data_IF_237180458079
#
_entry.id   IF_237180458079
#
_cell.length_a   1.000
_cell.length_b   1.000
_cell.length_c   1.000
_cell.angle_alpha   90.00
_cell.angle_beta   90.00
_cell.angle_gamma   90.00
#
_symmetry.space_group_name_H-M   'P 1'
#
loop_
_entity.id
_entity.type
_entity.pdbx_description
1 polymer ?
#
# COMPACT_ATOMS: atom_id res chain seq x y z
N UNK A 1 -37.73 53.45 4.85
CA UNK A 1 -38.25 54.12 6.02
C UNK A 1 -37.94 53.93 7.53
N UNK A 2 -37.33 54.48 8.21
CA UNK A 2 -37.07 55.73 8.70
C UNK A 2 -36.21 55.58 9.69
N UNK A 3 -34.68 55.64 9.66
CA UNK A 3 -34.12 57.12 10.83
C UNK A 3 -32.71 57.29 10.49
N UNK A 4 -31.87 58.25 9.13
CA UNK A 4 -31.43 59.68 9.97
C UNK A 4 -31.27 59.60 11.43
N UNK A 5 -29.55 59.85 11.55
CA UNK A 5 -29.19 60.98 11.72
C UNK A 5 -28.03 61.34 11.28
N UNK A 6 -27.80 63.12 11.11
CA UNK A 6 -26.82 63.60 10.06
C UNK A 6 -26.38 64.58 11.13
N UNK A 7 -25.12 64.86 10.78
CA UNK A 7 -24.41 66.05 11.31
C UNK A 7 -22.96 66.64 10.34
N UNK A 8 -22.66 66.78 9.13
CA UNK A 8 -22.64 68.28 8.78
C UNK A 8 -21.21 68.77 9.75
N UNK A 9 -20.34 69.48 9.37
CA UNK A 9 -19.73 70.55 7.75
C UNK A 9 -18.26 71.13 7.82
N UNK A 10 -17.92 71.44 6.84
CA UNK A 10 -17.11 72.74 7.12
C UNK A 10 -15.45 72.37 7.98
N UNK A 11 -14.38 72.99 6.72
CA UNK A 11 -13.90 73.54 5.68
C UNK A 11 -12.72 74.06 5.58
N UNK A 12 -11.91 73.64 3.82
CA UNK A 12 -11.11 74.66 3.77
C UNK A 12 -10.07 75.72 4.31
N UNK A 13 -8.77 75.19 4.67
CA UNK A 13 -7.72 76.23 4.13
C UNK A 13 -6.25 76.44 4.22
N UNK A 14 -6.00 76.41 2.97
CA UNK A 14 -4.37 76.10 2.26
C UNK A 14 -3.60 77.16 2.80
N UNK A 15 -2.30 77.12 3.18
CA UNK A 15 -1.26 77.72 3.66
C UNK A 15 0.04 76.96 3.18
N UNK A 16 0.79 77.96 1.95
CA UNK A 16 2.20 77.18 1.32
C UNK A 16 3.20 78.19 2.33
N UNK A 17 4.18 77.18 2.72
CA UNK A 17 5.82 77.66 2.88
C UNK A 17 6.45 77.03 2.08
N UNK A 18 7.42 77.84 1.41
CA UNK A 18 8.56 77.25 0.61
C UNK A 18 9.74 77.15 1.35
N UNK A 19 10.19 76.67 0.93
CA UNK A 19 12.02 76.16 0.65
C UNK A 19 12.98 76.13 2.04
N UNK A 20 14.01 74.89 1.99
CA UNK A 20 15.35 75.12 1.79
C UNK A 20 15.99 73.94 1.92
N UNK A 21 17.29 73.79 0.82
CA UNK A 21 18.36 73.21 1.35
C UNK A 21 18.37 71.41 1.11
N UNK A 22 18.84 71.04 0.10
CA UNK A 22 19.61 69.88 -0.32
C UNK A 22 21.09 69.82 0.70
N UNK A 23 21.35 67.85 0.64
CA UNK A 23 22.62 66.98 0.34
C UNK A 23 22.04 66.33 -0.40
N UNK A 24 22.58 65.99 -1.09
CA UNK A 24 22.92 64.75 -2.16
C UNK A 24 24.04 64.02 -1.43
N UNK A 25 23.94 62.87 -0.89
CA UNK A 25 24.28 61.53 -0.65
C UNK A 25 24.17 60.68 -1.42
N UNK A 26 25.45 59.62 -2.20
CA UNK A 26 25.16 58.59 -3.27
C UNK A 26 25.64 57.50 -2.61
N UNK A 27 25.18 55.97 -2.59
CA UNK A 27 26.12 54.82 -2.50
C UNK A 27 26.16 54.42 -0.83
N UNK A 28 26.11 53.16 -0.37
CA UNK A 28 26.25 51.66 -0.44
C UNK A 28 25.02 50.60 -0.19
N UNK A 29 25.29 49.84 -0.98
CA UNK A 29 24.78 48.28 -0.17
C UNK A 29 25.19 47.44 0.94
N UNK A 30 24.25 47.20 1.86
CA UNK A 30 24.77 46.17 2.48
C UNK A 30 23.63 45.39 3.05
N UNK A 31 23.30 43.99 2.54
CA UNK A 31 22.19 43.14 2.85
C UNK A 31 23.03 42.41 3.98
N UNK A 32 22.40 42.07 4.85
CA UNK A 32 22.71 40.76 5.51
C UNK A 32 21.42 41.33 7.24
N UNK A 33 20.08 40.33 7.52
CA UNK A 33 20.29 39.12 7.94
C UNK A 33 19.28 38.48 7.84
N UNK A 34 19.20 37.36 7.32
CA UNK A 34 17.72 36.51 6.98
C UNK A 34 17.33 35.87 8.43
N UNK A 35 16.18 36.22 8.78
CA UNK A 35 15.43 34.85 9.50
C UNK A 35 14.98 34.19 8.76
N UNK A 36 15.43 32.79 8.55
CA UNK A 36 14.77 31.33 7.52
C UNK A 36 13.29 30.86 8.41
N UNK A 37 12.76 31.67 7.91
CA UNK A 37 11.12 30.97 8.00
C UNK A 37 11.34 29.74 7.56
N UNK A 38 11.49 28.57 7.30
CA UNK A 38 11.63 27.56 6.90
C UNK A 38 10.75 27.75 6.14
N UNK A 39 10.72 27.47 4.28
CA UNK A 39 9.48 27.68 3.35
C UNK A 39 9.07 26.31 3.48
N UNK A 40 7.86 26.42 4.15
CA UNK A 40 6.68 25.25 3.91
C UNK A 40 6.54 25.11 2.24
N UNK A 41 7.33 24.25 1.93
CA UNK A 41 7.24 23.34 0.58
C UNK A 41 5.84 23.17 0.59
N UNK A 42 5.28 24.11 -0.90
CA UNK A 42 3.74 23.77 -1.84
C UNK A 42 3.53 22.56 -1.37
N UNK A 43 1.56 22.23 -0.72
CA UNK A 43 1.69 21.49 -0.54
C UNK A 43 0.64 20.93 -1.97
N UNK A 44 1.70 19.74 -2.10
CA UNK A 44 1.52 19.17 -3.15
C UNK A 44 0.58 17.98 -2.82
N UNK A 45 0.16 17.17 -4.42
CA UNK A 45 -0.42 15.87 -4.13
C UNK A 45 0.51 14.92 -4.36
N UNK A 46 0.38 13.63 -4.35
CA UNK A 46 0.70 12.37 -4.80
C UNK A 46 -0.20 11.17 -5.17
N UNK A 47 -0.21 10.64 -6.15
CA UNK A 47 -0.92 9.56 -6.53
C UNK A 47 0.13 8.21 -6.26
N UNK A 48 -0.71 7.66 -5.34
CA UNK A 48 -0.14 6.00 -4.92
C UNK A 48 -1.52 4.99 -6.09
N UNK A 49 -0.19 4.70 -6.55
CA UNK A 49 -1.17 3.18 -7.28
C UNK A 49 -0.99 1.86 -6.35
N UNK A 50 -1.80 1.47 -6.14
CA UNK A 50 -2.10 0.26 -5.06
C UNK A 50 -3.01 -0.87 -5.55
N UNK A 51 -3.12 -1.76 -4.63
CA UNK A 51 -4.29 -2.95 -5.18
C UNK A 51 -5.29 -2.78 -4.47
N UNK A 52 -6.89 -3.40 -4.62
CA UNK A 52 -7.75 -2.95 -3.86
C UNK A 52 -7.86 -4.32 -2.47
N UNK A 53 -7.00 -5.27 -2.52
CA UNK A 53 -6.78 -5.74 -1.37
C UNK A 53 -5.84 -5.05 -0.28
N UNK A 54 -4.80 -4.21 -0.89
CA UNK A 54 -4.43 -3.44 -0.12
C UNK A 54 -5.70 -2.28 0.98
N UNK A 55 -5.77 -1.78 0.07
CA UNK A 55 -6.96 -0.72 0.36
C UNK A 55 -8.17 -0.99 0.95
N UNK A 56 -8.72 -2.48 0.90
CA UNK A 56 -9.95 -3.37 2.01
C UNK A 56 -9.54 -3.58 3.58
N UNK A 57 -8.25 -3.77 2.98
CA UNK A 57 -7.51 -3.57 4.41
C UNK A 57 -7.74 -2.48 5.97
N UNK A 58 -7.90 -1.36 4.92
CA UNK A 58 -8.41 -0.20 5.72
C UNK A 58 -6.68 0.36 6.08
N UNK A 59 -5.83 -0.17 5.85
CA UNK A 59 -4.57 0.11 6.34
C UNK A 59 -4.27 1.30 5.97
N UNK A 60 -4.27 1.78 4.39
CA UNK A 60 -4.20 3.34 3.91
C UNK A 60 -4.79 4.35 4.73
N UNK A 61 -5.87 3.60 5.05
CA UNK A 61 -6.49 4.84 5.48
C UNK A 61 -6.49 5.69 6.83
N UNK A 62 -5.93 4.26 7.69
CA UNK A 62 -5.27 4.57 8.63
C UNK A 62 -3.68 5.36 8.79
N UNK A 63 -2.97 5.42 7.53
CA UNK A 63 -1.29 5.54 7.80
C UNK A 63 -1.52 6.85 7.08
N UNK A 64 -2.33 6.82 5.78
CA UNK A 64 -2.35 8.03 4.67
C UNK A 64 -2.41 9.54 5.41
N UNK A 65 -3.55 9.50 6.46
CA UNK A 65 -3.67 10.69 7.20
C UNK A 65 -2.31 11.48 7.89
N UNK A 66 -1.93 10.71 8.50
CA UNK A 66 -0.27 10.62 9.57
C UNK A 66 0.48 11.33 8.76
N UNK A 67 0.96 10.76 7.29
CA UNK A 67 1.39 11.42 6.43
C UNK A 67 1.34 12.72 5.76
N UNK A 68 -0.17 12.57 5.19
CA UNK A 68 -0.52 14.65 5.24
C UNK A 68 -0.29 15.37 6.24
N UNK A 69 -0.68 14.90 7.53
CA UNK A 69 -0.23 15.91 8.90
C UNK A 69 0.95 15.90 8.93
N UNK A 70 1.90 14.94 9.07
CA UNK A 70 3.49 15.26 8.89
C UNK A 70 4.12 16.25 7.69
N UNK A 71 3.78 15.95 6.62
CA UNK A 71 4.61 16.14 5.22
C UNK A 71 3.81 17.70 4.85
N UNK A 72 2.57 17.68 5.08
CA UNK A 72 1.61 18.68 4.06
C UNK A 72 1.25 18.26 2.33
N UNK A 73 1.99 16.80 2.37
CA UNK A 73 1.39 16.27 0.94
C UNK A 73 0.05 15.51 0.66
N UNK A 74 -0.70 15.54 0.31
CA UNK A 74 -2.17 14.68 0.18
C UNK A 74 -1.91 13.62 -0.80
N UNK A 75 -2.18 12.07 -0.09
CA UNK A 75 -2.16 10.95 -0.87
C UNK A 75 -3.35 10.83 -1.80
N UNK A 76 -3.37 10.81 -2.84
CA UNK A 76 -4.79 10.33 -4.23
C UNK A 76 -4.43 8.96 -4.00
N UNK A 77 -4.93 8.17 -3.55
CA UNK A 77 -5.09 6.33 -3.75
C UNK A 77 -5.62 6.24 -5.06
N UNK A 78 -5.16 5.26 -5.93
CA UNK A 78 -6.05 4.25 -6.92
C UNK A 78 -5.22 2.66 -6.70
N UNK A 79 -6.62 2.51 -6.51
CA UNK A 79 -6.62 0.81 -5.73
C UNK A 79 -7.30 0.32 -7.21
N UNK A 80 -6.00 -0.32 -7.28
CA UNK A 80 -6.90 -1.61 -8.90
C UNK A 80 -6.00 -3.14 -8.82
N UNK A 81 -6.10 -3.89 -9.84
CA UNK A 81 -5.09 -5.12 -9.59
C UNK A 81 -3.78 -4.71 -10.02
N UNK A 82 -3.07 -5.63 -9.20
CA UNK A 82 -1.30 -5.10 -9.08
C UNK A 82 -0.95 -4.88 -10.67
N UNK A 83 -1.24 -5.59 -11.52
CA UNK A 83 -1.05 -5.70 -13.03
C UNK A 83 -1.66 -4.06 -13.51
N UNK A 84 -2.81 -3.92 -13.22
CA UNK A 84 -3.39 -1.84 -13.64
C UNK A 84 -2.21 -1.46 -12.87
N UNK A 85 -1.74 -1.30 -11.47
CA UNK A 85 -1.47 -0.49 -10.75
C UNK A 85 0.14 -0.45 -11.47
N UNK A 86 0.70 -1.34 -11.88
CA UNK A 86 2.04 -1.11 -12.68
C UNK A 86 2.33 -0.97 -14.08
N UNK A 87 0.86 -1.19 -14.19
CA UNK A 87 0.58 -0.77 -15.75
C UNK A 87 0.61 0.83 -15.78
N UNK A 88 -0.09 1.66 -14.33
CA UNK A 88 -0.33 2.86 -14.44
C UNK A 88 1.41 3.94 -14.23
N UNK A 89 2.42 2.88 -13.57
CA UNK A 89 3.74 3.25 -13.59
C UNK A 89 4.18 4.05 -14.65
N UNK A 90 3.78 2.64 -15.57
CA UNK A 90 4.76 3.04 -16.77
C UNK A 90 3.45 3.28 -18.07
N UNK A 91 2.62 4.50 -17.94
CA UNK A 91 1.81 5.17 -18.78
C UNK A 91 2.13 6.41 -17.65
N UNK A 92 3.18 6.50 -16.58
CA UNK A 92 3.04 7.90 -15.85
C UNK A 92 1.95 8.59 -15.47
N UNK A 93 0.88 7.81 -14.97
CA UNK A 93 -0.69 7.74 -14.38
C UNK A 93 -0.25 7.53 -12.40
N UNK A 94 0.93 7.25 -12.66
CA UNK A 94 1.02 7.04 -11.05
C UNK A 94 2.35 8.24 -10.18
N UNK A 95 2.65 8.34 -9.23
CA UNK A 95 4.43 8.67 -9.03
C UNK A 95 4.70 7.78 -7.76
N UNK A 96 4.18 6.99 -7.07
CA UNK A 96 4.62 5.88 -6.56
C UNK A 96 3.64 4.54 -6.41
N UNK A 97 3.94 3.62 -6.19
CA UNK A 97 3.22 2.10 -6.46
C UNK A 97 3.59 1.43 -4.88
N UNK A 98 2.53 1.42 -4.55
CA UNK A 98 2.48 -0.13 -3.35
C UNK A 98 1.68 -0.93 -3.16
N UNK A 99 2.52 -2.04 -3.79
CA UNK A 99 2.30 -3.69 -4.41
C UNK A 99 2.46 -4.66 -4.11
N UNK A 100 2.15 -5.67 -4.18
CA UNK A 100 2.44 -6.84 -3.88
C UNK A 100 2.72 -8.04 -4.92
N UNK A 101 3.51 -7.65 -6.21
CA UNK A 101 4.12 -8.75 -6.99
C UNK A 101 5.44 -8.46 -7.55
N UNK A 102 6.24 -8.63 -6.98
CA UNK A 102 7.62 -8.52 -6.31
C UNK A 102 8.25 -9.10 -7.51
N UNK A 103 8.06 -9.99 -8.58
CA UNK A 103 8.70 -10.56 -9.70
C UNK A 103 8.20 -9.09 -11.03
N UNK A 104 7.37 -9.02 -10.76
CA UNK A 104 6.59 -7.54 -11.80
C UNK A 104 7.33 -6.37 -11.49
N UNK A 105 7.46 -5.48 -10.08
CA UNK A 105 8.57 -4.72 -9.38
C UNK A 105 9.31 -4.72 -9.84
N UNK A 106 10.11 -5.65 -9.62
CA UNK A 106 11.93 -5.61 -10.28
C UNK A 106 12.00 -5.72 -11.45
N UNK A 107 10.93 -6.16 -12.20
CA UNK A 107 11.27 -5.85 -14.06
C UNK A 107 10.66 -4.33 -14.10
N UNK A 108 9.76 -3.41 -13.41
CA UNK A 108 9.43 -2.07 -13.62
C UNK A 108 10.49 -1.70 -13.21
N UNK A 109 11.69 -2.06 -12.33
CA UNK A 109 13.11 -1.26 -12.00
C UNK A 109 14.02 -1.45 -12.94
N UNK A 110 14.46 -2.86 -13.51
CA UNK A 110 15.06 -3.00 -14.84
C UNK A 110 15.19 -2.24 -15.88
N UNK A 111 13.76 -2.12 -16.32
CA UNK A 111 13.73 -1.38 -17.78
C UNK A 111 13.28 0.36 -17.10
N UNK A 112 13.57 0.61 -16.21
CA UNK A 112 14.11 2.11 -15.31
C UNK A 112 12.32 3.00 -15.46
N UNK A 113 11.34 1.74 -15.08
CA UNK A 113 9.76 2.84 -15.09
C UNK A 113 10.14 3.11 -13.54
N UNK A 114 10.73 2.18 -12.67
CA UNK A 114 10.61 2.94 -11.28
C UNK A 114 12.01 3.04 -11.17
N UNK A 115 12.71 3.77 -9.96
CA UNK A 115 13.94 3.88 -9.77
C UNK A 115 14.72 3.34 -9.17
N UNK A 116 13.69 2.74 -7.97
CA UNK A 116 13.87 1.61 -6.58
C UNK A 116 12.97 0.80 -6.23
N UNK A 117 13.10 -0.25 -5.51
CA UNK A 117 12.05 -1.22 -5.08
C UNK A 117 12.82 -1.31 -3.41
N UNK A 118 11.85 -0.39 -2.46
CA UNK A 118 11.93 -1.17 -0.83
C UNK A 118 11.11 -2.24 -0.50
N UNK A 119 11.07 -3.11 -0.28
CA UNK A 119 10.38 -3.85 0.96
C UNK A 119 9.89 -3.18 2.37
N UNK A 120 8.42 -3.08 2.64
CA UNK A 120 7.74 -2.67 3.11
C UNK A 120 7.62 -3.28 4.72
N UNK A 121 6.38 -4.42 4.02
CA UNK A 121 5.57 -5.40 4.67
C UNK A 121 5.41 -6.67 4.02
N UNK A 122 4.61 -7.76 4.40
CA UNK A 122 4.02 -8.50 3.97
C UNK A 122 2.63 -8.90 5.28
N UNK A 123 2.10 -9.58 4.32
CA UNK A 123 0.92 -10.23 4.92
C UNK A 123 1.24 -11.94 4.36
N UNK A 124 0.85 -12.56 4.57
CA UNK A 124 1.07 -13.74 4.00
C UNK A 124 -0.39 -15.13 3.97
N UNK A 125 -0.06 -15.74 3.19
CA UNK A 125 -1.05 -16.83 2.60
C UNK A 125 -0.82 -17.75 3.60
N UNK A 126 -1.96 -18.79 4.10
CA UNK A 126 -1.69 -19.88 4.67
C UNK A 126 -2.64 -20.94 4.16
N UNK A 127 -1.88 -22.34 4.23
CA UNK A 127 -2.61 -23.47 3.97
C UNK A 127 -3.42 -24.15 5.04
N UNK A 128 -4.78 -24.28 4.70
CA UNK A 128 -5.62 -24.36 5.46
C UNK A 128 -6.25 -25.95 5.30
N UNK A 129 -6.75 -26.60 6.32
CA UNK A 129 -7.47 -27.84 5.84
C UNK A 129 -8.45 -28.78 7.28
N UNK A 130 -8.61 -29.61 7.05
CA UNK A 130 -9.52 -30.85 8.10
C UNK A 130 -8.75 -30.73 9.56
N UNK A 131 -9.71 -30.04 10.44
CA UNK A 131 -8.65 -30.30 11.57
C UNK A 131 -8.53 -32.03 12.38
N UNK A 132 -9.51 -32.87 11.63
CA UNK A 132 -8.79 -34.10 11.37
C UNK A 132 -8.48 -34.53 10.48
N UNK A 133 -6.91 -33.86 9.93
CA UNK A 133 -6.73 -34.00 8.13
C UNK A 133 -5.41 -34.77 8.33
N UNK A 134 -5.06 -35.60 7.40
CA UNK A 134 -3.71 -35.85 7.43
C UNK A 134 -2.26 -35.56 7.80
N UNK A 135 -2.58 -34.24 7.13
CA UNK A 135 -1.11 -33.49 7.05
C UNK A 135 -0.86 -33.11 8.46
N UNK A 136 0.44 -32.72 8.72
CA UNK A 136 0.94 -32.49 9.84
C UNK A 136 0.99 -30.91 9.88
N UNK A 137 0.81 -30.21 11.26
CA UNK A 137 1.02 -28.78 10.53
C UNK A 137 2.55 -28.49 10.83
N UNK A 138 2.84 -27.16 10.17
CA UNK A 138 4.24 -26.92 9.89
C UNK A 138 4.46 -25.81 9.31
N UNK A 139 5.88 -26.04 8.61
CA UNK A 139 6.21 -24.08 8.27
C UNK A 139 6.46 -24.87 6.97
N UNK A 140 6.59 -25.82 5.98
CA UNK A 140 7.02 -26.28 4.65
C UNK A 140 5.94 -26.43 4.09
N UNK A 141 5.88 -25.44 3.19
CA UNK A 141 4.39 -25.21 1.98
C UNK A 141 4.38 -26.37 0.90
N UNK A 142 5.95 -26.80 0.64
CA UNK A 142 6.51 -27.37 -1.05
C UNK A 142 6.33 -29.02 -0.13
N UNK A 143 6.65 -29.14 0.63
CA UNK A 143 6.25 -30.35 1.26
C UNK A 143 4.94 -30.79 1.69
N UNK A 144 4.14 -30.23 1.92
CA UNK A 144 2.64 -30.50 2.37
C UNK A 144 2.00 -30.41 0.93
N UNK A 145 2.30 -29.32 0.08
CA UNK A 145 1.26 -29.81 -1.46
C UNK A 145 1.95 -31.01 -1.87
N UNK A 146 3.04 -31.15 -1.87
CA UNK A 146 3.78 -32.59 -2.65
C UNK A 146 2.75 -33.78 -1.84
N UNK A 147 2.65 -33.82 -0.54
CA UNK A 147 2.12 -34.93 0.23
C UNK A 147 0.27 -34.55 -0.23
N UNK A 148 -0.37 -33.98 -0.44
CA UNK A 148 -1.65 -33.34 -0.76
C UNK A 148 -1.97 -34.23 -1.92
N UNK A 149 -0.58 -33.62 -2.86
CA UNK A 149 -0.65 -34.38 -4.68
C UNK A 149 -0.15 -36.06 -4.47
N UNK A 150 0.72 -36.35 -3.68
CA UNK A 150 0.91 -37.55 -3.63
C UNK A 150 -0.25 -38.57 -2.94
N UNK A 151 -0.48 -38.40 -2.32
CA UNK A 151 -2.10 -38.80 -1.64
C UNK A 151 -3.73 -38.49 -1.86
N UNK A 152 -3.26 -37.55 -3.05
CA UNK A 152 -5.01 -37.36 -4.02
C UNK A 152 -5.33 -36.66 -3.00
N UNK A 153 -5.56 -35.73 -1.69
CA UNK A 153 -5.83 -35.27 -1.05
C UNK A 153 -6.87 -34.31 -1.58
N UNK A 154 -8.39 -33.83 -1.44
CA UNK A 154 -8.90 -33.32 -1.88
C UNK A 154 -8.25 -31.56 -1.66
N UNK A 155 -8.04 -30.63 -2.72
CA UNK A 155 -7.39 -29.81 -2.47
C UNK A 155 -8.58 -28.76 -3.13
N UNK A 156 -8.80 -27.37 -2.50
CA UNK A 156 -9.85 -26.35 -3.73
C UNK A 156 -9.00 -25.44 -3.61
N UNK A 157 -9.39 -25.43 -5.16
CA UNK A 157 -8.38 -23.87 -5.62
C UNK A 157 -9.31 -23.05 -6.03
N UNK A 158 -9.25 -21.63 -5.72
CA UNK A 158 -9.91 -20.56 -6.30
C UNK A 158 -10.56 -20.30 -7.68
N UNK A 159 -9.51 -21.10 -8.59
CA UNK A 159 -9.66 -21.06 -10.17
C UNK A 159 -10.64 -19.75 -11.02
N UNK A 160 -9.85 -18.52 -10.24
CA UNK A 160 -10.69 -17.26 -10.53
C UNK A 160 -9.57 -16.42 -11.01
N UNK A 161 -8.09 -16.60 -11.45
CA UNK A 161 -7.30 -15.83 -11.73
C UNK A 161 -6.86 -14.59 -10.69
N UNK A 162 -7.38 -15.08 -9.61
CA UNK A 162 -7.37 -13.65 -9.09
C UNK A 162 -5.32 -14.14 -7.94
N UNK A 163 -5.20 -12.79 -7.40
CA UNK A 163 -3.64 -12.80 -6.98
C UNK A 163 -3.67 -13.84 -5.71
N UNK A 164 -4.48 -14.71 -5.26
CA UNK A 164 -4.05 -16.27 -4.44
C UNK A 164 -4.53 -16.97 -5.10
N UNK A 165 -4.97 -17.31 -6.26
CA UNK A 165 -5.21 -17.97 -7.26
C UNK A 165 -3.32 -18.11 -8.15
N UNK A 166 -2.86 -17.38 -8.51
CA UNK A 166 -1.67 -17.36 -8.77
C UNK A 166 -1.31 -17.42 -8.08
N UNK A 167 -0.99 -16.74 -6.90
CA UNK A 167 -0.22 -17.69 -5.58
C UNK A 167 -0.11 -19.20 -5.68
N UNK A 168 -1.10 -19.28 -5.43
CA UNK A 168 -1.31 -21.10 -5.84
C UNK A 168 -0.76 -22.16 -6.62
N UNK A 169 -0.98 -21.39 -8.22
CA UNK A 169 -0.26 -22.47 -9.22
C UNK A 169 1.22 -21.62 -8.89
N UNK A 170 2.06 -20.78 -8.45
CA UNK A 170 3.29 -20.55 -8.43
C UNK A 170 3.51 -21.50 -7.40
N UNK A 171 3.36 -22.09 -6.54
CA UNK A 171 3.96 -22.85 -5.34
C UNK A 171 3.40 -24.36 -6.21
N UNK A 172 2.38 -24.76 -6.62
CA UNK A 172 2.53 -25.92 -7.45
C UNK A 172 3.39 -26.34 -8.62
N UNK A 173 3.92 -25.05 -9.49
CA UNK A 173 5.32 -24.79 -10.20
C UNK A 173 6.34 -25.01 -9.43
N UNK A 174 6.97 -24.72 -8.44
CA UNK A 174 8.11 -24.90 -7.27
C UNK A 174 8.29 -26.25 -7.08
N UNK A 175 7.20 -27.14 -7.50
CA UNK A 175 7.69 -28.40 -7.20
C UNK A 175 7.40 -29.60 -8.86
N UNK A 176 7.12 -28.70 -9.68
CA UNK A 176 6.95 -28.96 -10.68
C UNK A 176 5.79 -30.33 -11.02
N UNK A 177 4.82 -29.36 -10.37
CA UNK A 177 3.16 -30.88 -10.23
C UNK A 177 2.38 -29.38 -11.51
N UNK A 178 1.57 -30.06 -12.32
CA UNK A 178 0.42 -29.38 -12.63
C UNK A 178 -1.03 -30.37 -11.74
N UNK A 179 -1.61 -29.37 -10.96
CA UNK A 179 -2.78 -30.10 -10.40
C UNK A 179 -3.79 -30.67 -11.36
N UNK A 180 -3.95 -32.00 -11.65
CA UNK A 180 -4.96 -32.28 -12.33
C UNK A 180 -5.64 -33.41 -11.87
N UNK A 181 -7.11 -33.68 -12.22
CA UNK A 181 -7.87 -35.12 -11.56
C UNK A 181 -9.28 -34.30 -11.23
N UNK A 182 -9.89 -35.48 -10.07
CA UNK A 182 -11.40 -34.89 -9.28
C UNK A 182 -10.75 -34.48 -7.97
N UNK A 183 -9.91 -34.80 -7.22
CA UNK A 183 -9.21 -34.84 -6.51
C UNK A 183 -8.76 -33.08 -6.02
N UNK A 184 -8.80 -32.11 -7.01
CA UNK A 184 -8.16 -30.71 -7.47
C UNK A 184 -9.44 -30.08 -8.12
N UNK A 185 -9.97 -29.09 -7.21
CA UNK A 185 -11.30 -28.99 -7.36
C UNK A 185 -11.22 -27.22 -7.18
N UNK A 186 -11.90 -26.71 -8.68
CA UNK A 186 -11.71 -25.38 -9.07
C UNK A 186 -13.11 -24.67 -8.61
N UNK A 187 -13.40 -23.75 -7.68
CA UNK A 187 -14.33 -22.77 -7.70
C UNK A 187 -14.96 -22.14 -8.44
N UNK A 188 -14.12 -20.70 -9.39
CA UNK A 188 -14.26 -20.26 -9.86
C UNK A 188 -15.04 -18.77 -9.01
N UNK A 189 -14.26 -18.52 -7.23
CA UNK A 189 -15.25 -18.27 -6.79
C UNK A 189 -14.33 -17.54 -6.05
N UNK A 190 -14.93 -16.57 -5.52
CA UNK A 190 -13.39 -15.35 -3.69
C UNK A 190 -13.79 -16.26 -2.94
N UNK A 191 -12.54 -16.20 -2.19
CA UNK A 191 -11.62 -16.79 -0.84
C UNK A 191 -12.94 -17.04 0.21
N UNK A 192 -13.98 -16.48 0.64
CA UNK A 192 -14.63 -16.99 1.52
C UNK A 192 -15.73 -17.89 1.11
N UNK A 193 -16.18 -18.08 -0.22
CA UNK A 193 -17.09 -19.01 -0.96
C UNK A 193 -15.74 -20.44 -0.60
N UNK A 194 -14.50 -20.20 -1.58
CA UNK A 194 -13.49 -21.60 -1.70
C UNK A 194 -13.32 -21.77 -0.45
N UNK A 195 -13.37 -21.01 1.01
CA UNK A 195 -13.18 -21.92 2.52
C UNK A 195 -14.19 -22.58 2.76
N UNK A 196 -15.55 -22.20 2.01
CA UNK A 196 -17.10 -22.93 2.49
C UNK A 196 -16.53 -24.07 1.73
N UNK A 197 -16.40 -24.28 0.55
CA UNK A 197 -16.16 -25.40 -0.52
C UNK A 197 -15.21 -26.11 0.31
N UNK A 198 -14.26 -25.78 0.76
CA UNK A 198 -13.05 -26.50 1.27
C UNK A 198 -13.31 -27.34 3.06
N UNK A 199 -14.00 -26.24 3.56
CA UNK A 199 -14.75 -27.32 5.00
C UNK A 199 -15.85 -28.40 4.48
N UNK A 200 -17.05 -27.86 3.76
CA UNK A 200 -17.82 -28.84 3.31
C UNK A 200 -17.18 -30.20 2.57
N UNK A 201 -16.51 -30.49 1.89
CA UNK A 201 -15.24 -30.94 1.13
C UNK A 201 -14.21 -31.98 1.91
N UNK A 202 -13.89 -31.43 3.42
CA UNK A 202 -13.09 -31.96 4.19
C UNK A 202 -11.40 -31.78 3.22
N UNK A 203 -11.35 -30.38 2.82
CA UNK A 203 -10.18 -30.22 1.77
C UNK A 203 -9.65 -29.42 2.22
N UNK A 204 -8.30 -29.48 1.53
CA UNK A 204 -6.95 -28.10 1.67
C UNK A 204 -7.38 -27.12 0.76
N UNK A 205 -6.79 -25.82 1.30
CA UNK A 205 -6.88 -24.77 0.23
C UNK A 205 -5.82 -23.49 0.98
N UNK A 206 -5.33 -22.93 -0.05
CA UNK A 206 -4.35 -21.84 0.28
C UNK A 206 -5.33 -20.75 0.19
N UNK A 207 -5.30 -19.73 1.55
CA UNK A 207 -6.38 -19.15 1.62
C UNK A 207 -5.09 -17.30 2.31
N UNK A 208 -5.74 -16.44 1.78
CA UNK A 208 -4.88 -15.29 2.86
C UNK A 208 -5.19 -15.21 4.36
N UNK A 209 -4.90 -14.62 5.03
CA UNK A 209 -4.73 -15.03 6.39
C UNK A 209 -5.73 -14.45 6.83
N UNK A 210 -6.20 -12.68 6.69
CA UNK A 210 -7.61 -12.20 6.56
C UNK A 210 -8.78 -13.04 6.87
N UNK A 211 -9.04 -13.09 5.03
CA UNK A 211 -10.66 -13.72 5.47
C UNK A 211 -10.92 -15.44 5.76
N UNK A 212 -9.41 -15.80 5.98
CA UNK A 212 -9.35 -17.01 7.31
C UNK A 212 -10.09 -17.21 8.51
N UNK A 213 -9.33 -15.73 9.02
CA UNK A 213 -9.38 -14.80 10.26
C UNK A 213 -11.00 -14.48 10.50
N UNK A 214 -11.64 -14.38 9.60
CA UNK A 214 -12.74 -13.47 9.44
C UNK A 214 -13.86 -14.51 9.75
N UNK A 215 -13.83 -15.69 8.83
CA UNK A 215 -14.80 -17.08 9.52
C UNK A 215 -14.34 -17.68 9.80
N UNK A 216 -13.11 -18.17 10.75
CA UNK A 216 -12.51 -18.70 11.70
C UNK A 216 -13.47 -19.59 12.39
N UNK A 217 -14.56 -18.75 13.02
CA UNK A 217 -15.64 -19.11 14.17
C UNK A 217 -16.86 -20.37 13.66
N UNK A 218 -17.10 -19.92 12.05
CA UNK A 218 -17.96 -20.41 11.54
C UNK A 218 -17.34 -21.93 10.35
N UNK A 219 -16.08 -22.57 10.65
CA UNK A 219 -15.07 -23.39 9.85
C UNK A 219 -14.79 -24.48 10.35
N UNK A 220 -14.37 -25.68 10.05
CA UNK A 220 -14.03 -26.94 10.72
C UNK A 220 -12.84 -26.98 10.36
N UNK A 221 -11.55 -25.65 9.95
CA UNK A 221 -10.49 -25.97 8.92
C UNK A 221 -9.73 -25.58 9.94
N UNK A 222 -8.47 -25.63 10.06
CA UNK A 222 -7.25 -24.92 10.59
C UNK A 222 -6.40 -24.98 10.51
N UNK A 223 -5.25 -24.36 10.24
CA UNK A 223 -3.88 -23.66 9.67
C UNK A 223 -3.22 -24.70 9.92
N UNK A 224 -2.44 -25.24 8.27
CA UNK A 224 -1.91 -26.37 8.58
C UNK A 224 -0.69 -26.12 8.10
N UNK A 225 -0.09 -25.40 7.29
CA UNK A 225 1.25 -24.64 6.79
C UNK A 225 1.15 -22.85 6.57
N UNK A 226 1.82 -22.24 8.12
CA UNK A 226 2.47 -21.02 7.63
C UNK A 226 4.01 -20.88 7.85
N UNK A 227 4.15 -19.49 7.41
CA UNK A 227 5.44 -19.23 8.12
C UNK A 227 6.65 -19.14 7.04
N UNK A 228 5.77 -20.39 6.26
CA UNK A 228 7.13 -20.80 4.56
C UNK A 228 7.25 -19.34 4.45
N UNK A 229 8.55 -18.78 3.42
CA UNK A 229 8.82 -17.68 3.02
C UNK A 229 8.17 -17.46 1.65
N UNK A 230 8.05 -18.58 1.06
CA UNK A 230 7.10 -18.89 -0.27
C UNK A 230 5.58 -18.84 -0.05
N UNK A 231 4.90 -18.44 1.19
CA UNK A 231 3.53 -17.85 1.63
C UNK A 231 3.87 -16.65 1.90
N UNK A 232 4.59 -15.93 1.78
CA UNK A 232 4.60 -14.63 2.31
C UNK A 232 3.89 -13.67 1.01
N UNK A 233 3.48 -13.01 1.17
CA UNK A 233 2.77 -11.50 -0.07
C UNK A 233 3.75 -10.65 0.10
N UNK A 234 4.69 -10.20 -0.38
CA UNK A 234 5.16 -9.28 -0.06
C UNK A 234 5.49 -7.61 -0.57
N UNK A 235 4.54 -6.89 -0.02
CA UNK A 235 4.94 -5.40 -0.21
C UNK A 235 5.78 -4.39 -0.38
N UNK A 236 5.69 -4.24 -1.55
CA UNK A 236 6.80 -3.09 -2.31
C UNK A 236 6.56 -1.68 -2.26
N UNK A 237 7.09 -0.96 -1.99
CA UNK A 237 7.20 0.81 -2.48
C UNK A 237 8.01 0.89 -3.90
N UNK A 238 7.68 1.72 -4.80
CA UNK A 238 8.71 1.48 -5.90
C UNK A 238 8.34 3.78 -5.97
N UNK A 239 9.00 4.00 -6.08
CA UNK A 239 9.13 5.71 -7.02
C UNK A 239 8.81 5.08 -8.31
N UNK A 240 8.15 6.36 -9.30
CA UNK A 240 8.18 6.15 -10.45
C UNK A 240 9.51 7.21 -10.99
N UNK A 241 10.39 6.67 -12.03
CA UNK A 241 11.04 7.41 -12.77
C UNK A 241 11.21 8.73 -13.44
N UNK A 242 10.93 10.03 -13.11
CA UNK A 242 10.80 11.13 -13.46
C UNK A 242 11.58 11.25 -14.93
N UNK A 243 12.58 10.93 -15.41
CA UNK A 243 13.29 10.61 -15.88
C UNK A 243 12.36 10.25 -17.49
N UNK A 244 11.17 9.78 -17.37
CA UNK A 244 10.29 8.78 -18.36
C UNK A 244 9.53 9.70 -18.38
N UNK A 245 8.51 10.86 -17.61
CA UNK A 245 7.49 11.75 -17.39
C UNK A 245 7.78 13.04 -16.26
N UNK A 246 7.72 13.67 -17.32
CA UNK A 246 7.71 15.09 -16.59
C UNK A 246 6.43 15.37 -15.93
N UNK A 247 5.77 14.65 -15.90
CA UNK A 247 4.64 15.03 -14.61
C UNK A 247 4.72 14.25 -13.39
N UNK A 248 5.93 13.84 -13.00
CA UNK A 248 5.88 13.13 -11.71
C UNK A 248 6.16 13.73 -10.60
N UNK A 249 5.85 14.08 -9.70
CA UNK A 249 6.14 14.21 -8.52
C UNK A 249 7.10 13.54 -7.75
N UNK A 250 7.81 13.35 -8.12
CA UNK A 250 9.50 12.19 -7.44
C UNK A 250 9.83 12.67 -6.62
N UNK A 251 9.66 13.96 -5.70
CA UNK A 251 9.78 14.27 -4.66
C UNK A 251 9.22 14.28 -3.28
N UNK A 252 7.64 14.02 -3.89
CA UNK A 252 6.68 13.49 -3.07
C UNK A 252 6.24 12.18 -3.04
N UNK A 253 6.98 10.86 -3.97
CA UNK A 253 7.16 9.86 -4.23
C UNK A 253 7.75 9.39 -3.02
N UNK A 254 9.03 9.99 -2.89
CA UNK A 254 10.57 9.85 -2.42
C UNK A 254 10.03 9.92 -0.98
N UNK A 255 9.40 11.27 -0.46
CA UNK A 255 9.40 11.25 0.51
C UNK A 255 8.25 10.15 1.41
N UNK A 256 7.35 9.61 0.65
CA UNK A 256 6.63 8.84 0.58
C UNK A 256 7.14 7.17 1.24
N UNK A 257 8.27 6.90 0.21
CA UNK A 257 8.80 5.90 0.42
C UNK A 257 9.57 5.83 1.44
N UNK A 258 10.29 6.75 1.90
CA UNK A 258 11.24 6.89 2.93
C UNK A 258 10.08 7.17 4.23
N UNK A 259 9.05 7.80 4.62
CA UNK A 259 8.11 7.75 5.88
C UNK A 259 7.52 6.44 5.94
N UNK A 260 7.05 5.73 4.97
CA UNK A 260 6.87 4.62 4.90
C UNK A 260 7.26 3.42 5.75
N UNK A 261 8.88 3.58 5.65
CA UNK A 261 9.93 2.40 5.67
C UNK A 261 10.45 2.79 7.23
N UNK A 262 9.98 4.25 7.87
CA UNK A 262 10.03 4.52 8.89
C UNK A 262 10.19 3.27 10.22
N UNK A 263 11.28 3.19 11.11
CA UNK A 263 10.91 2.23 11.97
C UNK A 263 9.55 3.12 12.71
N UNK A 264 9.40 4.06 12.85
CA UNK A 264 7.89 4.60 13.60
C UNK A 264 6.49 4.00 13.20
N UNK A 265 6.60 4.05 11.87
CA UNK A 265 5.78 3.45 11.12
C UNK A 265 5.82 2.28 10.90
N UNK A 266 6.74 1.43 10.67
CA UNK A 266 6.96 -0.09 10.55
C UNK A 266 6.14 -0.51 11.66
N UNK A 267 6.61 -0.19 13.45
CA UNK A 267 5.53 -0.44 14.71
C UNK A 267 4.24 -0.25 14.53
N UNK A 268 3.52 1.07 14.02
CA UNK A 268 2.06 0.85 13.26
C UNK A 268 1.63 0.22 12.13
N UNK A 269 2.96 -0.29 11.75
CA UNK A 269 2.27 -1.43 10.17
C UNK A 269 1.92 -2.83 11.39
N UNK A 270 2.77 -3.12 12.21
CA UNK A 270 3.00 -4.06 12.70
C UNK A 270 2.09 -4.16 14.07
N UNK A 271 1.36 -3.18 14.38
CA UNK A 271 0.31 -3.04 15.22
C UNK A 271 -0.78 -3.31 15.00
N UNK A 272 -1.15 -3.13 13.72
CA UNK A 272 -2.76 -2.75 12.91
C UNK A 272 -3.47 -4.56 12.20
N UNK A 273 -4.07 -3.80 13.19
CA UNK A 273 -5.30 -5.36 13.34
C UNK A 273 -5.35 -5.84 14.51
N UNK A 274 -4.16 -5.75 15.40
CA UNK A 274 -4.32 -6.60 17.00
C UNK A 274 -5.87 -6.42 17.77
N UNK A 275 -6.22 -5.15 17.97
CA UNK A 275 -7.23 -4.81 18.42
C UNK A 275 -8.64 -5.55 17.70
N UNK A 276 -9.00 -6.01 16.67
CA UNK A 276 -9.96 -6.42 15.73
C UNK A 276 -9.86 -7.96 15.42
N UNK A 277 -8.43 -8.00 15.43
CA UNK A 277 -8.60 -9.61 14.95
C UNK A 277 -7.62 -10.25 15.75
N UNK A 278 -7.07 -9.93 17.04
CA UNK A 278 -6.42 -10.93 17.67
C UNK A 278 -4.88 -11.00 17.74
N UNK A 279 -4.09 -10.49 16.60
CA UNK A 279 -3.01 -10.62 15.59
C UNK A 279 -3.18 -9.42 14.92
N UNK A 280 -1.68 -9.08 14.16
CA UNK A 280 -1.66 -8.00 13.28
C UNK A 280 -1.87 -9.11 12.01
N UNK A 281 -2.19 -7.84 10.60
CA UNK A 281 -2.72 -8.10 9.89
C UNK A 281 -1.49 -8.30 8.80
N UNK A 282 -0.42 -7.41 9.36
CA UNK A 282 0.53 -7.17 8.47
C UNK A 282 2.39 -7.33 9.33
N UNK A 283 3.26 -7.83 8.30
CA UNK A 283 4.32 -8.10 9.41
C UNK A 283 5.35 -7.24 9.08
N UNK A 284 6.04 -5.99 9.63
CA UNK A 284 6.73 -5.11 8.65
C UNK A 284 8.26 -5.73 8.85
N UNK A 285 8.63 -5.65 7.69
CA UNK A 285 10.16 -6.29 7.28
C UNK A 285 11.17 -5.59 6.24
N UNK A 286 10.87 -4.10 6.11
CA UNK A 286 12.11 -3.26 6.51
C UNK A 286 13.42 -3.50 6.98
N UNK A 287 14.49 -3.23 6.81
CA UNK A 287 15.41 -3.11 7.18
C UNK A 287 16.64 -2.22 7.21
#
# INVERSE_FOLDING_TARGET
MKNRKTFFLILLSLILVLSACTSTQTEENTSENNTEEEAASPAGSIILATTTSTQDTGLLDYLLPLFTEETNIEVKTIAVGSGKAIQMARDGEADVLLVHAKPDELKLVEEGFATERRDVMYNDFILVGPADGKLQKGNDILAALKEINDNKLNFVSRGDDSGTHKKELSLWKLIDVEPTGEWYIETGSGMGDTLKVADEKRAYTIADRGTYLSLKDTLDLDIIVEGDENLFNQYGVLPVNPEKFETINYEGAVKFMEWITREDIQQLIGEYGIEEYGQALFIPNYK
#
